data_IF_394884916126
#
_entry.id   IF_394884916126
#
_cell.length_a   1.000
_cell.length_b   1.000
_cell.length_c   1.000
_cell.angle_alpha   90.00
_cell.angle_beta   90.00
_cell.angle_gamma   90.00
#
_symmetry.space_group_name_H-M   'P 1'
#
loop_
_entity.id
_entity.type
_entity.pdbx_description
1 polymer ?
#
# COMPACT_ATOMS: atom_id res chain seq x y z
N UNK A 1 2.11 -19.64 1.90
CA UNK A 1 1.34 -17.66 1.92
C UNK A 1 1.84 -16.77 1.69
N UNK A 2 3.19 -15.33 2.21
CA UNK A 2 3.95 -15.02 2.22
C UNK A 2 4.82 -15.40 0.31
N UNK A 3 5.46 -16.71 0.77
CA UNK A 3 6.34 -16.55 -0.26
C UNK A 3 5.63 -16.83 -1.73
N UNK A 4 4.47 -17.35 -2.11
CA UNK A 4 3.70 -17.61 -3.46
C UNK A 4 3.59 -15.95 -3.84
N UNK A 5 3.50 -14.85 -2.80
CA UNK A 5 2.92 -13.11 -3.09
C UNK A 5 4.74 -12.97 -3.58
N UNK A 6 5.64 -13.49 -2.39
CA UNK A 6 7.10 -13.01 -3.04
C UNK A 6 7.26 -13.41 -4.06
N UNK A 7 7.19 -14.49 -4.97
CA UNK A 7 7.83 -15.08 -6.13
C UNK A 7 7.06 -14.02 -7.35
N UNK A 8 5.72 -13.65 -6.84
CA UNK A 8 4.90 -13.62 -8.13
C UNK A 8 4.59 -12.26 -8.20
N UNK A 9 4.87 -11.16 -7.50
CA UNK A 9 4.90 -9.72 -7.40
C UNK A 9 6.41 -9.96 -7.91
N UNK A 10 7.96 -10.71 -7.87
CA UNK A 10 8.46 -10.58 -8.56
C UNK A 10 9.04 -10.92 -9.80
N UNK A 11 7.91 -11.74 -10.60
CA UNK A 11 7.80 -12.38 -11.86
C UNK A 11 6.78 -10.99 -12.38
N UNK A 12 5.73 -10.31 -11.62
CA UNK A 12 4.88 -9.60 -11.99
C UNK A 12 5.70 -8.02 -12.55
N UNK A 13 6.88 -7.68 -11.03
CA UNK A 13 7.52 -6.33 -11.04
C UNK A 13 8.31 -6.55 -12.07
N UNK A 14 9.00 -7.82 -12.29
CA UNK A 14 9.91 -7.99 -13.58
C UNK A 14 9.53 -7.95 -14.71
N UNK A 15 8.25 -7.94 -14.94
CA UNK A 15 7.41 -7.92 -16.13
C UNK A 15 6.43 -6.42 -16.46
N UNK A 16 6.72 -5.76 -15.09
CA UNK A 16 6.27 -4.06 -15.24
C UNK A 16 7.40 -3.13 -15.79
N UNK A 17 7.17 -2.20 -17.04
CA UNK A 17 8.35 -1.47 -17.49
C UNK A 17 8.60 -0.55 -16.64
N UNK A 18 9.82 -0.53 -15.99
CA UNK A 18 10.32 0.44 -15.82
C UNK A 18 10.90 0.49 -13.73
N UNK A 19 11.06 -1.01 -13.41
CA UNK A 19 11.51 -1.56 -12.68
C UNK A 19 12.60 -0.57 -12.26
N UNK A 20 13.45 -0.11 -11.30
CA UNK A 20 14.37 0.75 -11.32
C UNK A 20 15.39 0.24 -10.09
N UNK A 21 14.59 -0.34 -9.11
CA UNK A 21 16.23 -1.03 -8.17
C UNK A 21 14.98 -2.27 -7.83
N UNK A 22 15.20 -3.85 -8.54
CA UNK A 22 14.76 -5.06 -7.67
C UNK A 22 14.80 -5.43 -6.46
N UNK A 23 16.27 -4.64 -6.05
CA UNK A 23 16.18 -4.94 -4.46
C UNK A 23 15.91 -4.72 -3.54
N UNK A 24 15.07 -3.64 -3.67
CA UNK A 24 14.20 -2.59 -3.03
C UNK A 24 12.96 -3.26 -2.77
N UNK A 25 12.22 -3.75 -3.86
CA UNK A 25 11.20 -4.26 -3.83
C UNK A 25 11.11 -5.58 -2.93
N UNK A 26 12.28 -6.68 -3.38
CA UNK A 26 12.60 -7.55 -2.92
C UNK A 26 13.06 -7.82 -1.75
N UNK A 27 13.56 -7.22 -0.98
CA UNK A 27 13.86 -6.19 0.61
C UNK A 27 12.27 -6.24 1.06
N UNK A 28 11.64 -5.22 0.59
CA UNK A 28 10.23 -4.97 0.88
C UNK A 28 9.61 -6.83 1.15
N UNK A 29 9.41 -7.52 0.59
CA UNK A 29 8.87 -8.96 0.16
C UNK A 29 9.42 -9.92 0.75
N UNK A 30 10.91 -9.55 1.26
CA UNK A 30 11.42 -10.40 2.23
C UNK A 30 10.81 -9.70 3.75
N UNK A 31 10.60 -8.37 3.85
CA UNK A 31 9.96 -8.41 5.16
C UNK A 31 8.41 -8.82 5.67
N UNK A 32 7.60 -8.70 4.85
CA UNK A 32 6.35 -9.27 4.93
C UNK A 32 6.34 -10.38 5.18
N UNK A 33 7.53 -11.20 5.05
CA UNK A 33 7.20 -12.27 4.98
C UNK A 33 7.39 -12.84 6.86
N UNK A 34 8.46 -12.06 7.02
CA UNK A 34 8.58 -11.75 8.44
C UNK A 34 7.11 -11.42 9.96
N UNK A 35 7.10 -12.58 10.08
CA UNK A 35 5.34 -12.22 11.10
C UNK A 35 6.18 -11.99 12.22
N UNK A 36 7.02 -12.07 12.97
CA UNK A 36 7.33 -11.30 14.29
C UNK A 36 7.88 -9.76 14.15
N UNK A 37 7.41 -9.46 13.03
CA UNK A 37 7.65 -7.91 12.63
C UNK A 37 6.35 -7.23 11.91
N UNK A 38 5.81 -8.27 11.04
CA UNK A 38 4.71 -7.79 10.72
C UNK A 38 3.50 -9.39 11.18
N UNK A 39 2.85 -9.53 12.48
CA UNK A 39 2.15 -10.31 12.86
C UNK A 39 0.67 -10.85 11.97
N UNK A 40 0.42 -9.46 11.68
CA UNK A 40 -1.38 -8.84 11.20
C UNK A 40 -1.09 -8.41 9.45
N UNK A 41 -2.12 -9.33 8.93
CA UNK A 41 -2.12 -8.91 7.32
C UNK A 41 -2.22 -7.58 6.73
N UNK A 42 -3.28 -6.52 7.70
CA UNK A 42 -3.12 -5.26 7.47
C UNK A 42 -1.85 -4.75 7.34
N UNK A 43 -0.57 -5.07 8.40
CA UNK A 43 0.46 -4.25 9.01
C UNK A 43 1.21 -4.78 7.64
N UNK A 44 1.06 -6.38 6.82
CA UNK A 44 1.95 -6.46 5.70
C UNK A 44 1.40 -5.63 4.28
N UNK A 45 0.52 -5.37 4.56
CA UNK A 45 -0.32 -4.91 3.31
C UNK A 45 0.11 -3.66 3.60
N UNK A 46 0.36 -2.48 4.66
CA UNK A 46 0.85 -1.43 4.61
C UNK A 46 1.98 -1.20 4.57
N UNK A 47 3.18 -2.34 4.65
CA UNK A 47 4.46 -2.34 4.41
C UNK A 47 4.22 -2.39 3.31
N UNK A 48 3.62 -3.57 2.27
CA UNK A 48 3.93 -3.28 0.91
C UNK A 48 3.65 -2.42 0.28
N UNK A 49 2.73 -1.74 0.53
CA UNK A 49 2.39 -0.15 0.03
C UNK A 49 2.70 0.92 -0.03
N UNK A 50 3.49 1.64 1.68
CA UNK A 50 4.30 2.33 1.90
C UNK A 50 5.44 2.32 1.26
N UNK A 51 6.15 0.38 1.36
CA UNK A 51 7.71 0.67 0.68
C UNK A 51 7.48 0.67 -0.88
N UNK A 52 6.67 0.41 -1.66
CA UNK A 52 6.86 0.42 -2.93
C UNK A 52 6.45 1.71 -3.25
N UNK A 53 5.52 2.46 -2.21
CA UNK A 53 5.67 3.84 -2.49
C UNK A 53 6.71 5.12 -1.97
N UNK A 54 7.43 4.82 -1.09
CA UNK A 54 8.64 5.45 -0.81
C UNK A 54 10.16 5.32 -1.39
N UNK A 55 10.20 3.79 -1.32
CA UNK A 55 11.50 3.33 -1.46
C UNK A 55 11.93 3.46 -3.34
N UNK A 56 10.77 4.04 -4.09
CA UNK A 56 10.81 4.04 -5.32
C UNK A 56 11.65 3.20 -6.18
N UNK A 57 10.96 2.28 -5.96
CA UNK A 57 11.05 0.56 -6.64
C UNK A 57 11.03 0.77 -8.30
N UNK A 58 10.42 1.44 -8.82
CA UNK A 58 10.44 1.75 -10.12
C UNK A 58 10.93 3.48 -10.26
N UNK A 59 10.74 3.53 -11.74
CA UNK A 59 11.28 4.42 -12.52
C UNK A 59 9.90 5.54 -12.43
N UNK A 60 9.41 5.72 -12.55
CA UNK A 60 7.90 6.48 -12.54
C UNK A 60 6.98 5.19 -12.46
N UNK A 61 5.78 5.76 -11.58
CA UNK A 61 4.28 5.30 -11.32
C UNK A 61 4.68 4.54 -10.16
N UNK A 62 5.29 4.62 -9.03
CA UNK A 62 5.58 4.39 -7.93
C UNK A 62 3.73 4.00 -7.16
N UNK A 63 3.24 5.41 -7.22
CA UNK A 63 2.27 5.22 -6.61
C UNK A 63 1.20 4.26 -6.95
N UNK A 64 0.71 4.16 -8.22
CA UNK A 64 0.50 3.37 -9.17
C UNK A 64 0.82 1.85 -9.08
N UNK A 65 2.10 1.60 -9.00
CA UNK A 65 2.62 0.46 -8.87
C UNK A 65 2.18 -0.07 -7.05
N UNK A 66 2.23 0.61 -6.43
CA UNK A 66 1.93 0.64 -4.65
C UNK A 66 0.40 -0.22 -4.55
N UNK A 67 -0.67 1.06 -5.30
CA UNK A 67 -1.94 0.83 -5.46
C UNK A 67 -2.32 -0.97 -6.21
N UNK A 68 -1.78 -1.25 -7.00
CA UNK A 68 -2.35 -2.04 -7.96
C UNK A 68 -1.52 -3.29 -7.41
N UNK A 69 -0.03 -3.33 -6.60
CA UNK A 69 0.40 -4.27 -5.97
C UNK A 69 -0.62 -4.20 -4.66
N UNK A 70 -0.52 -3.31 -3.98
CA UNK A 70 -1.69 -3.90 -3.04
C UNK A 70 -3.02 -4.37 -3.11
N UNK A 71 -3.81 -3.90 -4.18
CA UNK A 71 -4.93 -4.58 -4.59
C UNK A 71 -4.83 -5.87 -5.13
N UNK A 72 -3.97 -6.07 -5.51
CA UNK A 72 -3.69 -8.01 -5.96
C UNK A 72 -3.07 -8.85 -4.83
N UNK A 73 -1.97 -8.14 -3.98
CA UNK A 73 -1.83 -8.66 -2.38
C UNK A 73 -3.10 -9.20 -1.67
N UNK A 74 -4.60 -8.52 -1.82
CA UNK A 74 -5.75 -8.86 -1.24
C UNK A 74 -5.95 -9.49 -2.20
N UNK A 75 -6.21 -9.55 -2.78
CA UNK A 75 -6.67 -10.35 -4.27
C UNK A 75 -5.95 -12.27 -3.60
N UNK A 76 -4.64 -12.07 -3.23
CA UNK A 76 -3.99 -13.30 -3.04
C UNK A 76 -4.15 -14.10 -1.76
N UNK A 77 -4.74 -13.08 -0.98
CA UNK A 77 -5.06 -13.35 0.31
C UNK A 77 -6.75 -13.87 0.43
N UNK A 78 -7.68 -13.84 -0.15
CA UNK A 78 -8.89 -14.13 -0.69
C UNK A 78 -9.83 -12.67 -0.25
N UNK A 79 -9.28 -11.29 -0.04
CA UNK A 79 -9.87 -9.76 0.06
C UNK A 79 -10.52 -9.89 -0.88
N UNK A 80 -10.59 -10.25 -2.17
CA UNK A 80 -11.45 -9.66 -3.59
C UNK A 80 -13.08 -8.68 -3.20
N UNK A 81 -13.31 -9.02 -2.33
CA UNK A 81 -14.78 -8.53 -1.78
C UNK A 81 -14.50 -7.01 -1.45
N UNK A 82 -13.03 -6.54 -0.98
CA UNK A 82 -12.86 -5.32 -0.79
C UNK A 82 -11.83 -4.55 -1.80
N UNK A 83 -11.30 -5.43 -2.64
CA UNK A 83 -10.64 -4.85 -4.02
C UNK A 83 -11.05 -3.54 -4.34
N UNK A 84 -12.43 -3.92 -4.84
CA UNK A 84 -13.38 -2.37 -5.88
C UNK A 84 -12.82 -1.34 -4.84
N UNK A 85 -13.59 -1.17 -3.74
CA UNK A 85 -13.69 0.30 -2.55
C UNK A 85 -12.24 0.28 -2.41
N UNK A 86 -11.07 -0.48 -2.27
CA UNK A 86 -9.85 -0.83 -1.85
C UNK A 86 -9.06 0.62 -2.97
N UNK A 87 -9.40 0.07 -4.40
CA UNK A 87 -9.08 0.42 -5.54
C UNK A 87 -9.40 2.39 -5.69
N UNK A 88 -10.73 2.64 -5.33
CA UNK A 88 -11.17 3.65 -5.26
C UNK A 88 -10.66 4.43 -4.27
N UNK A 89 -10.90 3.82 -2.82
CA UNK A 89 -10.54 4.78 -1.30
C UNK A 89 -8.72 5.23 -2.14
N UNK A 90 -8.35 4.45 -2.03
CA UNK A 90 -6.77 4.74 -1.93
C UNK A 90 -6.30 5.20 -2.96
N UNK A 91 -6.85 5.06 -4.00
CA UNK A 91 -5.81 6.46 -5.27
C UNK A 91 -5.82 7.68 -4.77
N UNK A 92 -6.07 8.18 -3.73
CA UNK A 92 -5.94 9.64 -3.70
C UNK A 92 -4.53 9.36 -2.29
N UNK A 93 -4.77 8.63 -1.28
CA UNK A 93 -4.26 8.59 -0.21
C UNK A 93 -3.00 7.58 -0.44
N UNK A 94 -2.83 6.79 -1.66
CA UNK A 94 -1.21 6.76 -2.18
C UNK A 94 -0.77 7.56 -2.40
N UNK A 95 -1.17 8.85 -3.10
CA UNK A 95 -0.55 10.62 -3.61
C UNK A 95 -0.14 11.18 -2.21
N UNK A 96 -0.76 10.87 -1.11
CA UNK A 96 -0.41 11.59 0.02
C UNK A 96 0.46 10.87 0.57
N UNK A 97 0.53 9.17 1.08
CA UNK A 97 1.87 8.80 1.04
C UNK A 97 2.81 9.18 0.54
N UNK A 98 2.63 9.69 -0.88
CA UNK A 98 4.40 10.17 -1.49
C UNK A 98 4.66 11.10 -0.85
N UNK A 99 3.74 12.08 -0.92
CA UNK A 99 4.00 13.70 -0.62
C UNK A 99 4.35 13.47 1.24
N UNK A 100 4.22 12.60 1.87
CA UNK A 100 4.26 11.97 3.26
C UNK A 100 3.29 12.61 4.58
N UNK A 101 2.29 13.00 3.77
CA UNK A 101 0.70 13.40 4.45
C UNK A 101 0.16 12.62 5.39
N UNK A 102 0.54 11.43 4.44
CA UNK A 102 -0.09 10.25 5.19
C UNK A 102 0.96 9.68 5.57
N UNK A 103 1.12 9.17 6.84
CA UNK A 103 2.43 8.18 7.68
C UNK A 103 1.76 7.16 7.14
N UNK A 104 2.73 6.19 7.82
CA UNK A 104 2.53 4.51 7.95
C UNK A 104 1.48 4.17 9.00
N UNK A 105 1.39 4.90 10.29
CA UNK A 105 0.01 4.35 11.37
C UNK A 105 -1.26 4.86 10.38
N UNK A 106 -1.28 5.89 10.38
CA UNK A 106 -2.33 6.74 9.40
C UNK A 106 -2.94 5.51 7.76
N UNK A 107 -2.24 4.72 7.24
CA UNK A 107 -1.84 4.42 6.17
C UNK A 107 -2.79 2.34 6.67
N UNK A 108 -1.79 2.51 8.41
CA UNK A 108 -2.43 1.08 8.33
C UNK A 108 -3.53 0.93 9.21
N UNK A 109 -4.11 2.24 9.64
CA UNK A 109 -5.53 2.23 10.35
C UNK A 109 -6.57 2.33 9.08
N UNK A 110 -6.11 2.73 7.80
CA UNK A 110 -7.17 3.17 6.94
C UNK A 110 -7.19 1.26 5.91
N UNK A 111 -5.86 0.87 6.21
CA UNK A 111 -5.86 -0.81 5.79
C UNK A 111 -6.92 -1.61 6.17
N UNK A 112 -6.59 -1.40 7.57
CA UNK A 112 -7.70 -1.95 8.71
C UNK A 112 -9.21 -2.15 8.58
N UNK A 113 -9.44 -0.76 8.48
CA UNK A 113 -10.77 -0.18 7.87
C UNK A 113 -11.51 -1.17 6.92
N UNK A 114 -10.24 -0.43 5.40
CA UNK A 114 -11.04 -1.45 4.46
C UNK A 114 -11.16 -2.87 4.04
N UNK A 115 -10.48 -3.69 5.48
CA UNK A 115 -10.81 -5.54 5.65
C UNK A 115 -11.72 -5.65 6.33
N UNK A 116 -11.68 -4.77 7.59
CA UNK A 116 -12.80 -5.28 8.75
C UNK A 116 -14.12 -4.60 8.45
N UNK A 117 -14.09 -3.38 7.92
CA UNK A 117 -15.72 -2.42 8.11
C UNK A 117 -15.87 -2.28 7.02
N UNK A 118 -17.34 -1.70 6.37
CA UNK A 118 -17.88 -1.39 5.09
C UNK A 118 -16.99 -0.25 4.86
N UNK A 119 -16.86 0.81 5.99
CA UNK A 119 -16.82 1.82 5.74
C UNK A 119 -15.81 2.96 6.55
N UNK A 120 -15.52 3.94 6.34
CA UNK A 120 -14.33 4.44 7.65
C UNK A 120 -15.26 4.95 8.99
N UNK A 121 -14.28 5.19 10.06
CA UNK A 121 -14.96 5.42 11.29
C UNK A 121 -14.33 7.08 10.91
N UNK A 122 -15.83 7.91 11.43
CA UNK A 122 -15.81 9.31 11.34
C UNK A 122 -14.22 10.00 11.95
N UNK A 123 -13.61 9.14 12.69
CA UNK A 123 -12.45 10.06 13.60
C UNK A 123 -11.25 9.92 12.14
N UNK A 124 -11.03 8.69 11.74
CA UNK A 124 -10.60 8.13 10.62
C UNK A 124 -10.73 9.08 9.20
N UNK A 125 -11.69 9.14 8.83
CA UNK A 125 -12.61 9.96 7.86
C UNK A 125 -11.82 11.54 7.74
N UNK A 126 -11.93 12.38 9.45
CA UNK A 126 -11.80 13.34 9.47
C UNK A 126 -10.47 14.01 9.73
N UNK A 127 -9.32 12.62 9.92
CA UNK A 127 -7.85 13.17 10.38
C UNK A 127 -7.43 12.50 8.75
N UNK A 128 -8.07 11.74 7.92
CA UNK A 128 -7.75 11.74 6.34
C UNK A 128 -7.71 12.87 5.40
N UNK A 129 -8.84 13.83 6.01
CA UNK A 129 -9.12 14.97 5.68
C UNK A 129 -8.37 16.08 5.89
N UNK A 130 -8.05 15.95 7.22
CA UNK A 130 -6.74 16.91 7.90
C UNK A 130 -5.60 16.88 6.63
N UNK A 131 -5.29 15.51 7.11
CA UNK A 131 -3.89 14.76 6.20
C UNK A 131 -3.35 15.33 5.11
N UNK A 132 -4.54 15.32 4.66
CA UNK A 132 -4.97 15.83 2.33
C UNK A 132 -5.33 17.11 2.32
N UNK A 133 -6.08 17.88 3.70
CA UNK A 133 -6.41 19.03 3.34
C UNK A 133 -5.10 20.08 3.56
N UNK A 134 -4.40 19.79 4.47
CA UNK A 134 -3.09 20.66 4.80
C UNK A 134 -1.77 20.73 3.50
N UNK A 135 -2.51 20.14 2.30
CA UNK A 135 -1.83 20.70 0.82
C UNK A 135 -2.13 22.35 0.61
N UNK A 136 -0.74 23.02 1.71
CA UNK A 136 -1.07 24.52 1.41
C UNK A 136 -1.37 25.09 -0.07
N UNK A 137 -1.70 26.12 -0.33
CA UNK A 137 -1.52 26.07 -1.93
C UNK A 137 -0.25 27.30 -1.89
N UNK A 138 0.81 26.66 -2.23
CA UNK A 138 1.93 27.32 -2.16
C UNK A 138 2.23 29.20 -3.04
N UNK A 139 2.54 29.56 -1.55
CA UNK A 139 2.20 30.84 -1.72
C UNK A 139 3.49 31.55 -2.81
#
# INVERSE_FOLDING_TARGET
MAVMVHDWIIEISGGLPGLKDPGQLESVLEHIRNDDYYPTFDAKLTHLIFGINKFHAFNDGNKRSSLTLGAYFLSLNGYDYCVPQFVVQMENIVVAVAEGTVDRALLQRVVLSLIEDDDFPDALKLELVEAMGHGEPDA
#
